data_IF_971002703550
#
_entry.id   IF_971002703550
#
_cell.length_a   1.000
_cell.length_b   1.000
_cell.length_c   1.000
_cell.angle_alpha   90.00
_cell.angle_beta   90.00
_cell.angle_gamma   90.00
#
_symmetry.space_group_name_H-M   'P 1'
#
loop_
_entity.id
_entity.type
_entity.pdbx_description
1 polymer ?
#
# COMPACT_ATOMS: atom_id res chain seq x y z
N UNK A 1 -61.22 33.84 23.97
CA UNK A 1 -60.79 31.76 23.47
C UNK A 1 -59.63 32.24 23.50
N UNK A 2 -58.23 32.19 23.96
CA UNK A 2 -57.10 32.32 23.64
C UNK A 2 -56.37 31.52 25.08
N UNK A 3 -56.45 30.42 25.10
CA UNK A 3 -55.51 29.86 26.58
C UNK A 3 -55.28 28.43 26.04
N UNK A 4 -55.49 28.32 24.76
CA UNK A 4 -55.46 26.11 24.67
C UNK A 4 -53.92 26.01 23.88
N UNK A 5 -53.22 27.12 23.24
CA UNK A 5 -51.83 26.87 22.17
C UNK A 5 -50.77 26.68 23.04
N UNK A 6 -50.74 26.87 24.42
CA UNK A 6 -49.71 27.29 25.41
C UNK A 6 -49.04 26.03 26.14
N UNK A 7 -49.96 24.88 26.25
CA UNK A 7 -49.78 23.50 27.24
C UNK A 7 -49.43 22.55 25.73
N UNK A 8 -49.08 22.81 24.64
CA UNK A 8 -48.60 21.68 23.48
C UNK A 8 -47.38 21.39 23.43
N UNK A 9 -46.55 22.99 23.78
CA UNK A 9 -45.28 23.03 23.63
C UNK A 9 -44.18 22.09 23.88
N UNK A 10 -44.45 21.87 25.26
CA UNK A 10 -43.67 21.44 26.23
C UNK A 10 -43.47 19.29 25.55
N UNK A 11 -44.80 18.91 25.56
CA UNK A 11 -44.68 17.29 24.63
C UNK A 11 -44.13 17.39 23.09
N UNK A 12 -43.92 18.52 22.41
CA UNK A 12 -43.08 18.39 21.44
C UNK A 12 -41.52 18.44 21.66
N UNK A 13 -41.22 19.32 22.76
CA UNK A 13 -39.83 19.20 22.51
C UNK A 13 -39.08 17.96 22.78
N UNK A 14 -39.87 16.71 24.22
CA UNK A 14 -39.56 15.45 24.29
C UNK A 14 -39.70 14.67 23.65
N UNK A 15 -40.31 15.05 22.13
CA UNK A 15 -39.79 13.91 20.86
C UNK A 15 -38.58 14.16 20.05
N UNK A 16 -37.85 15.01 20.48
CA UNK A 16 -36.67 15.28 19.48
C UNK A 16 -35.76 15.10 20.19
N UNK A 17 -35.20 13.97 21.70
CA UNK A 17 -34.12 13.43 22.27
C UNK A 17 -33.88 11.94 22.22
N UNK A 18 -34.80 11.53 21.16
CA UNK A 18 -34.55 10.15 20.95
C UNK A 18 -33.53 9.17 19.57
N UNK A 19 -33.23 10.25 19.09
CA UNK A 19 -32.21 10.39 17.51
C UNK A 19 -30.92 10.30 17.64
N UNK A 20 -30.56 9.53 18.76
CA UNK A 20 -29.17 9.38 18.98
C UNK A 20 -28.50 7.47 19.08
N UNK A 21 -29.15 6.85 19.15
CA UNK A 21 -28.42 5.56 19.56
C UNK A 21 -28.28 4.44 18.30
N UNK A 22 -27.70 4.44 17.30
CA UNK A 22 -27.03 3.63 16.48
C UNK A 22 -25.37 3.45 16.45
N UNK A 23 -24.83 2.89 17.50
CA UNK A 23 -23.52 2.81 17.19
C UNK A 23 -23.31 1.81 16.03
N UNK A 24 -22.95 1.67 14.94
CA UNK A 24 -22.66 0.72 14.12
C UNK A 24 -21.94 -0.26 14.96
N UNK A 25 -21.95 -2.06 15.05
CA UNK A 25 -21.76 -2.69 15.40
C UNK A 25 -19.99 -2.74 14.68
N UNK A 26 -19.00 -2.72 16.34
CA UNK A 26 -18.13 -3.58 16.16
C UNK A 26 -18.02 -3.99 15.03
N UNK A 27 -17.13 -3.26 14.08
CA UNK A 27 -16.71 -4.61 12.80
C UNK A 27 -15.88 -5.70 13.96
N UNK A 28 -15.53 -6.61 13.23
CA UNK A 28 -14.31 -7.72 14.00
C UNK A 28 -13.43 -7.40 13.00
N UNK A 29 -12.19 -6.79 13.67
CA UNK A 29 -11.38 -6.47 12.81
C UNK A 29 -10.84 -7.00 12.41
N UNK A 30 -10.64 -8.53 12.59
CA UNK A 30 -9.53 -9.99 11.90
C UNK A 30 -10.49 -10.01 10.92
N UNK A 31 -12.44 -9.83 11.02
CA UNK A 31 -13.01 -10.38 9.22
C UNK A 31 -12.62 -9.33 8.42
N UNK A 32 -12.80 -8.11 8.94
CA UNK A 32 -12.26 -6.52 8.03
C UNK A 32 -10.86 -7.42 6.94
N UNK A 33 -10.04 -7.81 7.43
CA UNK A 33 -8.35 -7.77 7.42
C UNK A 33 -8.46 -8.73 6.31
N UNK A 34 -9.48 -9.84 6.62
CA UNK A 34 -9.49 -11.44 6.06
C UNK A 34 -10.19 -10.54 4.44
N UNK A 35 -11.16 -9.82 4.56
CA UNK A 35 -12.22 -9.15 3.22
C UNK A 35 -11.16 -8.03 2.43
N UNK A 36 -10.66 -7.17 2.91
CA UNK A 36 -9.50 -6.21 2.04
C UNK A 36 -8.65 -6.54 1.48
N UNK A 37 -7.90 -8.01 2.22
CA UNK A 37 -6.95 -8.93 2.07
C UNK A 37 -7.10 -9.10 0.80
N UNK A 38 -8.25 -10.03 0.45
CA UNK A 38 -8.80 -11.01 -0.29
C UNK A 38 -9.18 -9.90 -1.93
N UNK A 39 -9.64 -8.81 -1.66
CA UNK A 39 -10.04 -7.89 -2.40
C UNK A 39 -8.54 -7.38 -3.53
N UNK A 40 -7.69 -6.89 -2.07
CA UNK A 40 -6.47 -6.26 -2.49
C UNK A 40 -5.65 -7.64 -3.58
N UNK A 41 -5.40 -8.88 -2.86
CA UNK A 41 -4.82 -10.03 -3.40
C UNK A 41 -5.46 -10.18 -4.84
N UNK A 42 -6.74 -10.23 -5.57
CA UNK A 42 -7.44 -10.31 -6.44
C UNK A 42 -7.21 -9.14 -7.62
N UNK A 43 -6.49 -7.83 -6.74
CA UNK A 43 -6.13 -7.21 -8.07
C UNK A 43 -4.25 -7.84 -8.82
N UNK A 44 -5.29 -7.41 -10.19
CA UNK A 44 -4.47 -7.98 -11.29
C UNK A 44 -3.64 -6.65 -12.29
N UNK A 45 -4.57 -5.50 -12.29
CA UNK A 45 -3.97 -4.53 -12.54
C UNK A 45 -4.32 -3.33 -11.46
N UNK A 46 -2.89 -2.36 -11.21
CA UNK A 46 -2.71 -1.16 -10.80
C UNK A 46 -2.15 0.08 -11.53
N UNK A 47 -2.27 0.57 -10.67
CA UNK A 47 -1.24 1.68 -10.98
C UNK A 47 -0.92 2.64 -9.41
N UNK A 48 0.30 2.74 -8.99
CA UNK A 48 0.87 3.74 -7.45
C UNK A 48 1.25 4.78 -8.42
N UNK A 49 1.22 6.38 -7.30
CA UNK A 49 1.49 7.26 -7.78
C UNK A 49 2.16 7.35 -6.45
N UNK A 50 3.86 8.07 -6.72
CA UNK A 50 4.29 8.68 -5.03
C UNK A 50 5.57 8.89 -5.15
N UNK A 51 5.91 9.02 -3.94
CA UNK A 51 6.95 9.59 -3.40
C UNK A 51 8.34 8.48 -3.30
N UNK A 52 9.68 8.06 -3.59
CA UNK A 52 10.26 6.91 -3.46
C UNK A 52 11.63 7.49 -2.20
N UNK A 53 11.97 7.28 -1.55
CA UNK A 53 13.31 7.75 -0.66
C UNK A 53 14.06 6.19 -0.46
N UNK A 54 15.77 6.33 -0.96
CA UNK A 54 16.44 5.31 -0.28
C UNK A 54 17.02 6.05 0.22
N UNK A 55 17.43 5.56 1.28
CA UNK A 55 18.77 5.52 2.36
C UNK A 55 19.75 4.50 2.63
N UNK A 56 21.17 4.76 2.77
CA UNK A 56 21.70 3.80 2.62
C UNK A 56 22.62 4.63 3.66
N UNK A 57 23.47 3.79 4.28
CA UNK A 57 25.05 4.70 5.24
C UNK A 57 24.96 5.68 4.59
N UNK A 58 25.46 5.87 3.30
CA UNK A 58 26.04 6.55 2.30
C UNK A 58 25.84 7.61 1.77
N UNK A 59 24.17 7.32 1.69
CA UNK A 59 23.11 7.66 0.28
C UNK A 59 22.07 8.24 0.51
N UNK A 60 21.55 9.69 0.55
CA UNK A 60 19.75 9.84 1.12
C UNK A 60 19.44 10.02 -0.54
N UNK A 61 18.82 9.94 -1.29
CA UNK A 61 17.90 9.44 -2.54
C UNK A 61 16.53 9.78 -2.65
N UNK A 62 15.95 10.49 -3.42
CA UNK A 62 14.76 10.57 -3.51
C UNK A 62 14.12 10.78 -5.00
N UNK A 63 13.15 10.21 -5.14
CA UNK A 63 12.25 10.21 -6.81
C UNK A 63 10.95 10.24 -6.44
N UNK A 64 10.04 10.48 -7.50
CA UNK A 64 8.74 10.72 -8.11
C UNK A 64 8.76 9.06 -8.25
N UNK A 65 7.91 8.25 -8.20
CA UNK A 65 7.52 7.14 -9.09
C UNK A 65 5.97 7.13 -9.13
N UNK A 66 6.30 6.65 -10.27
CA UNK A 66 4.48 5.92 -11.32
C UNK A 66 4.94 4.85 -11.48
N UNK A 67 4.55 3.73 -10.94
CA UNK A 67 4.50 2.06 -11.18
C UNK A 67 2.62 1.64 -11.70
N UNK A 68 3.06 1.25 -12.85
CA UNK A 68 1.90 0.34 -13.27
C UNK A 68 2.17 -1.06 -13.53
N UNK A 69 1.20 -1.86 -12.76
CA UNK A 69 1.40 -3.33 -12.42
C UNK A 69 0.35 -4.14 -13.79
N UNK A 70 0.39 -4.67 -14.08
CA UNK A 70 -0.30 -6.19 -15.02
C UNK A 70 0.09 -7.04 -14.69
N UNK A 71 -0.35 -8.02 -14.06
CA UNK A 71 0.02 -9.66 -13.62
C UNK A 71 1.41 -9.64 -13.26
N UNK A 72 2.35 -10.20 -14.19
CA UNK A 72 3.66 -10.34 -13.36
C UNK A 72 4.56 -8.68 -14.14
N UNK A 73 4.00 -8.51 -15.45
CA UNK A 73 4.51 -7.21 -15.57
C UNK A 73 4.64 -6.10 -14.91
N UNK A 74 5.96 -5.26 -14.67
CA UNK A 74 5.66 -4.23 -14.09
C UNK A 74 6.47 -2.92 -15.25
N UNK A 75 6.20 -1.50 -15.00
CA UNK A 75 6.58 -0.91 -15.42
C UNK A 75 6.80 0.63 -14.59
N UNK A 76 7.95 0.70 -14.27
CA UNK A 76 8.15 2.10 -13.19
C UNK A 76 8.76 2.96 -13.85
N UNK A 77 8.39 4.13 -13.39
CA UNK A 77 9.32 5.72 -13.84
C UNK A 77 9.60 6.10 -12.35
N UNK A 78 10.85 6.62 -12.81
CA UNK A 78 11.31 7.19 -11.81
C UNK A 78 12.62 8.49 -11.93
N UNK A 79 12.27 9.97 -11.43
CA UNK A 79 12.29 11.12 -11.52
C UNK A 79 12.98 11.74 -10.78
N UNK A 80 13.95 12.21 -10.27
CA UNK A 80 14.57 13.01 -9.64
C UNK A 80 14.20 14.28 -9.30
N UNK A 81 14.18 15.14 -8.40
CA UNK A 81 13.52 16.70 -8.75
C UNK A 81 13.69 17.35 -9.57
N UNK A 82 12.95 17.89 -10.42
CA UNK A 82 12.85 19.15 -11.63
C UNK A 82 13.04 17.75 -12.48
N UNK A 83 12.66 16.60 -12.76
CA UNK A 83 12.73 15.94 -13.85
C UNK A 83 14.30 15.21 -14.00
N UNK A 84 15.15 15.26 -13.01
CA UNK A 84 16.57 15.02 -13.48
C UNK A 84 16.76 13.10 -13.20
N UNK A 85 17.20 12.79 -14.13
CA UNK A 85 18.12 11.21 -13.69
C UNK A 85 16.62 10.56 -14.13
N UNK A 86 15.81 10.83 -15.31
CA UNK A 86 14.79 9.81 -15.08
C UNK A 86 15.03 8.30 -15.89
N UNK A 87 14.76 7.74 -14.70
CA UNK A 87 14.92 6.14 -14.91
C UNK A 87 13.68 5.06 -15.04
N UNK A 88 13.71 4.62 -16.03
CA UNK A 88 12.30 3.48 -16.23
C UNK A 88 12.96 2.13 -16.02
N UNK A 89 11.88 1.50 -15.44
CA UNK A 89 12.65 0.21 -15.19
C UNK A 89 11.30 -0.87 -15.63
N UNK A 90 11.49 -2.05 -16.36
CA UNK A 90 10.37 -2.73 -16.65
C UNK A 90 10.49 -4.40 -16.39
N UNK A 91 9.59 -4.95 -16.47
CA UNK A 91 9.86 -6.53 -15.59
C UNK A 91 8.97 -7.26 -16.14
N UNK A 92 8.68 -8.50 -16.32
CA UNK A 92 8.37 -9.47 -16.93
C UNK A 92 7.93 -10.51 -15.91
N UNK A 93 8.77 -10.12 -14.40
CA UNK A 93 8.63 -11.42 -13.70
C UNK A 93 9.54 -12.43 -13.60
N UNK A 94 10.71 -12.19 -14.36
CA UNK A 94 11.96 -13.38 -14.44
C UNK A 94 12.82 -11.75 -14.94
N UNK A 95 13.09 -11.12 -15.25
CA UNK A 95 13.88 -10.00 -16.05
C UNK A 95 13.33 -8.81 -15.68
N UNK A 96 14.65 -8.30 -15.09
CA UNK A 96 14.25 -6.89 -14.87
C UNK A 96 15.06 -5.71 -15.72
N UNK A 97 14.48 -4.73 -16.54
CA UNK A 97 15.55 -3.95 -17.48
C UNK A 97 15.41 -2.44 -16.77
N UNK A 98 16.38 -1.70 -16.71
CA UNK A 98 16.42 -0.67 -15.79
C UNK A 98 17.61 0.18 -17.31
N UNK A 99 16.58 1.38 -17.55
CA UNK A 99 16.94 1.99 -18.95
C UNK A 99 16.98 3.43 -17.89
N UNK A 100 18.60 4.39 -18.48
CA UNK A 100 19.16 5.40 -17.85
C UNK A 100 20.04 5.94 -18.69
N UNK A 101 19.72 7.50 -18.97
CA UNK A 101 20.42 7.82 -20.09
C UNK A 101 21.08 7.60 -21.49
N UNK A 102 20.02 6.60 -22.26
CA UNK A 102 20.33 5.79 -23.17
C UNK A 102 20.51 4.49 -23.44
N UNK A 103 21.11 4.21 -21.62
CA UNK A 103 21.62 3.08 -21.52
C UNK A 103 20.79 2.01 -21.20
N UNK A 104 20.53 0.62 -21.04
CA UNK A 104 19.71 0.08 -20.42
C UNK A 104 20.96 -1.34 -20.11
N UNK A 105 20.06 -1.88 -18.71
CA UNK A 105 20.76 -3.25 -18.19
C UNK A 105 19.86 -3.86 -17.88
N UNK A 106 20.27 -5.56 -18.25
CA UNK A 106 19.30 -6.59 -17.57
C UNK A 106 19.72 -7.43 -16.69
N UNK A 107 18.42 -7.72 -15.77
CA UNK A 107 19.22 -7.88 -13.93
C UNK A 107 18.15 -9.31 -14.39
N UNK A 108 18.67 -10.29 -13.92
CA UNK A 108 17.87 -11.78 -13.42
C UNK A 108 17.38 -11.58 -12.37
N UNK A 109 15.80 -11.61 -12.30
CA UNK A 109 15.31 -11.56 -10.80
C UNK A 109 14.79 -12.90 -10.85
N UNK A 110 14.85 -13.87 -11.79
CA UNK A 110 14.11 -15.64 -11.55
C UNK A 110 13.89 -16.00 -10.22
N UNK A 111 15.41 -15.78 -9.52
CA UNK A 111 15.40 -16.35 -8.07
C UNK A 111 15.82 -15.20 -6.91
N UNK A 112 15.55 -15.38 -5.65
CA UNK A 112 16.48 -14.51 -4.88
C UNK A 112 18.04 -14.42 -4.97
N UNK A 113 18.86 -15.32 -5.29
CA UNK A 113 19.93 -15.33 -5.74
C UNK A 113 20.35 -14.99 -7.13
N UNK A 114 19.65 -15.03 -7.72
CA UNK A 114 19.88 -14.43 -9.24
C UNK A 114 19.83 -13.02 -8.79
N UNK A 115 18.75 -12.47 -7.96
CA UNK A 115 18.64 -11.24 -7.97
C UNK A 115 19.76 -10.38 -7.35
N UNK A 116 20.40 -10.82 -6.43
CA UNK A 116 21.53 -10.90 -5.38
C UNK A 116 23.16 -10.58 -6.18
N UNK A 117 22.92 -11.46 -7.43
CA UNK A 117 24.14 -11.99 -7.84
C UNK A 117 24.06 -10.76 -9.02
N UNK A 118 23.01 -10.33 -9.85
CA UNK A 118 22.67 -9.26 -10.88
C UNK A 118 23.19 -8.24 -10.43
N UNK A 119 22.55 -7.74 -9.28
CA UNK A 119 22.13 -6.38 -8.37
C UNK A 119 23.42 -6.08 -7.91
N UNK A 120 24.07 -6.77 -6.76
CA UNK A 120 24.46 -6.31 -5.60
C UNK A 120 24.08 -6.55 -4.21
N UNK A 121 22.77 -6.62 -4.61
CA UNK A 121 21.80 -6.29 -3.52
C UNK A 121 20.74 -7.58 -3.40
N UNK A 122 20.61 -7.45 -1.65
CA UNK A 122 19.57 -8.64 -1.39
C UNK A 122 17.88 -7.61 -1.39
N UNK A 123 17.57 -7.75 -2.67
CA UNK A 123 15.56 -7.04 -3.18
C UNK A 123 14.82 -7.59 -2.92
N UNK A 124 13.93 -8.01 -2.67
CA UNK A 124 12.77 -8.49 -2.33
C UNK A 124 11.93 -8.25 -3.17
N UNK A 125 12.68 -8.37 -4.71
CA UNK A 125 11.69 -7.54 -5.72
C UNK A 125 10.45 -8.10 -6.51
N UNK A 126 10.46 -9.24 -5.79
CA UNK A 126 8.58 -10.30 -6.32
C UNK A 126 7.89 -10.01 -5.32
N UNK A 127 8.31 -9.46 -4.13
CA UNK A 127 7.92 -9.46 -3.03
C UNK A 127 6.90 -7.98 -3.20
N UNK A 128 8.00 -7.37 -3.55
CA UNK A 128 7.37 -5.73 -3.79
C UNK A 128 6.06 -5.37 -4.30
N UNK A 129 5.68 -5.57 -5.18
CA UNK A 129 4.29 -5.77 -5.72
C UNK A 129 3.13 -5.67 -4.58
N UNK A 130 3.12 -7.15 -3.44
CA UNK A 130 2.46 -7.09 -2.32
C UNK A 130 2.88 -5.69 -1.48
N UNK A 131 4.06 -5.42 -1.34
CA UNK A 131 4.37 -4.50 -0.04
C UNK A 131 3.61 -3.36 -0.55
N UNK A 132 3.68 -3.27 -1.49
CA UNK A 132 3.42 -1.68 -1.80
C UNK A 132 1.69 -1.25 -1.90
N UNK A 133 0.72 -2.48 -1.58
CA UNK A 133 -0.63 -2.43 -1.62
C UNK A 133 -1.17 -2.81 0.07
N UNK A 134 0.04 -2.63 0.78
CA UNK A 134 -0.66 -3.39 1.87
C UNK A 134 -0.37 -5.02 2.46
N UNK A 135 0.18 -5.63 1.87
CA UNK A 135 -0.29 -7.07 1.52
C UNK A 135 1.36 -7.91 2.29
N UNK A 136 1.27 -8.59 2.35
CA UNK A 136 2.84 -9.77 2.85
C UNK A 136 2.99 -10.53 1.27
N UNK A 137 3.75 -10.96 1.01
CA UNK A 137 3.95 -11.35 0.04
C UNK A 137 3.52 -12.89 0.36
N UNK A 138 3.56 -14.24 -0.79
CA UNK A 138 2.40 -15.43 -0.42
C UNK A 138 3.79 -16.12 0.10
N UNK A 139 5.21 -15.99 -0.31
CA UNK A 139 6.19 -16.62 0.19
C UNK A 139 7.22 -15.44 0.08
N UNK A 140 8.40 -15.66 1.11
CA UNK A 140 8.07 -16.57 2.62
C UNK A 140 6.84 -16.67 3.20
N UNK A 141 6.46 -16.87 4.32
CA UNK A 141 5.54 -16.31 5.20
C UNK A 141 5.57 -15.31 5.83
N UNK A 142 5.09 -14.44 6.20
CA UNK A 142 5.97 -13.30 7.38
C UNK A 142 6.01 -13.64 8.37
N UNK A 143 7.06 -13.50 9.29
CA UNK A 143 6.82 -13.95 10.95
C UNK A 143 6.72 -13.07 11.76
N UNK A 144 5.67 -12.00 11.43
CA UNK A 144 5.22 -10.79 12.51
C UNK A 144 4.68 -10.08 11.89
N UNK A 145 3.46 -10.04 12.48
CA UNK A 145 2.44 -9.18 11.45
C UNK A 145 1.37 -8.97 12.67
N UNK A 146 1.08 -7.25 12.36
CA UNK A 146 0.68 -6.54 12.86
C UNK A 146 -0.66 -6.15 12.29
N UNK A 147 -1.93 -5.67 12.65
CA UNK A 147 -3.52 -5.40 11.80
C UNK A 147 -4.03 -4.67 12.71
N UNK A 148 -4.05 -3.35 12.87
CA UNK A 148 -5.20 -2.27 13.85
C UNK A 148 -6.47 -1.82 12.53
N UNK A 149 -7.14 -1.88 13.36
CA UNK A 149 -8.48 -1.20 12.49
C UNK A 149 -9.16 -2.34 10.55
N UNK A 150 -8.78 -3.43 10.93
CA UNK A 150 -8.68 -3.65 9.84
C UNK A 150 -7.17 -3.75 8.61
N UNK A 151 -6.70 -3.20 8.90
CA UNK A 151 -5.05 -2.79 7.90
C UNK A 151 -4.25 -3.27 8.52
N UNK A 152 -3.16 -3.26 7.61
CA UNK A 152 -2.03 -4.34 8.10
C UNK A 152 -0.93 -2.81 8.43
N UNK A 153 -0.29 -3.07 9.43
CA UNK A 153 0.19 -1.91 10.47
C UNK A 153 2.23 -1.97 10.08
N UNK A 154 2.28 -3.52 10.23
CA UNK A 154 3.59 -4.01 10.33
C UNK A 154 3.51 -5.34 9.88
N UNK A 155 4.68 -5.61 9.51
CA UNK A 155 4.85 -7.19 9.35
C UNK A 155 6.45 -7.14 8.97
N UNK A 156 7.28 -8.92 9.10
CA UNK A 156 8.39 -9.41 8.93
C UNK A 156 8.40 -10.17 7.98
N UNK A 157 9.37 -9.55 6.90
CA UNK A 157 9.49 -10.81 5.87
C UNK A 157 10.45 -10.77 4.70
N UNK A 158 11.02 -12.26 4.31
CA UNK A 158 12.09 -12.08 4.04
C UNK A 158 13.48 -11.18 4.62
N UNK A 159 13.40 -10.99 6.09
CA UNK A 159 14.83 -10.23 6.63
C UNK A 159 14.40 -9.08 5.97
N UNK A 160 13.37 -8.28 5.72
CA UNK A 160 12.93 -6.88 5.57
C UNK A 160 11.94 -6.96 6.61
N UNK A 161 11.89 -5.53 7.38
CA UNK A 161 10.34 -5.03 7.91
C UNK A 161 9.75 -3.71 7.32
N UNK A 162 8.48 -4.56 7.01
CA UNK A 162 7.08 -3.15 6.80
C UNK A 162 6.90 -2.70 7.62
N UNK A 163 6.93 -1.24 7.50
CA UNK A 163 6.06 -0.50 8.08
C UNK A 163 4.73 0.41 7.70
N UNK A 164 3.80 0.58 7.63
CA UNK A 164 2.30 1.58 6.95
C UNK A 164 2.37 2.32 7.90
N UNK A 165 2.76 3.50 8.26
CA UNK A 165 2.38 4.58 8.83
C UNK A 165 1.56 5.31 9.08
N UNK A 166 0.78 5.75 8.06
CA UNK A 166 -0.35 5.99 7.52
C UNK A 166 -1.56 5.64 6.28
N UNK A 167 -2.17 5.49 6.51
CA UNK A 167 -3.49 5.22 5.49
C UNK A 167 -4.30 6.37 4.92
N UNK A 168 -4.83 7.13 4.11
CA UNK A 168 -5.66 7.90 3.70
C UNK A 168 -6.54 7.49 2.63
N UNK A 169 -7.67 7.85 3.35
CA UNK A 169 -8.56 7.92 1.83
C UNK A 169 -7.96 8.72 0.36
N UNK A 170 -8.45 8.54 -0.55
CA UNK A 170 -8.33 9.11 -1.97
C UNK A 170 -9.19 9.81 -2.51
#
# INVERSE_FOLDING_TARGET
MQSTCLRALPWLMLLLLTACAGQPPLTDTTQDWDSQRAALAAMDAWTLRGKLALRTTDRSESASVIWQQSGSNADLRLSGPLGAGATRVSSNGRQLVVSQNGKADTFDISTPDAVAASTGWNLPVKALPYWVRGLPAPEPAPSMTTIDAGLMQRFEQAGWQVHYERYQTV
#
